data_IF_306958325051
#
_entry.id   IF_306958325051
#
_cell.length_a   1.000
_cell.length_b   1.000
_cell.length_c   1.000
_cell.angle_alpha   90.00
_cell.angle_beta   90.00
_cell.angle_gamma   90.00
#
_symmetry.space_group_name_H-M   'P 1'
#
loop_
_entity.id
_entity.type
_entity.pdbx_description
1 polymer ?
#
# COMPACT_ATOMS: atom_id res chain seq x y z
N UNK A 1 -8.81 -36.03 -12.23
CA UNK A 1 -7.65 -34.32 -12.58
C UNK A 1 -6.52 -35.56 -12.54
N UNK A 2 -6.18 -36.03 -14.22
CA UNK A 2 -4.91 -37.17 -14.27
C UNK A 2 -3.62 -36.70 -13.99
N UNK A 3 -2.84 -37.32 -13.62
CA UNK A 3 -1.63 -37.30 -13.79
C UNK A 3 -0.71 -37.71 -15.15
N UNK A 4 -0.96 -37.92 -16.12
CA UNK A 4 -0.70 -37.63 -17.57
C UNK A 4 -0.53 -35.71 -18.03
N UNK A 5 -1.53 -34.97 -17.57
CA UNK A 5 -1.05 -33.71 -18.04
C UNK A 5 -0.44 -32.94 -17.41
N UNK A 6 0.11 -33.79 -16.57
CA UNK A 6 1.28 -32.82 -16.02
C UNK A 6 2.68 -33.30 -16.67
N UNK A 7 2.87 -34.48 -16.59
CA UNK A 7 4.55 -34.67 -17.38
C UNK A 7 4.54 -34.01 -18.42
N UNK A 8 3.48 -33.50 -19.48
CA UNK A 8 3.91 -33.01 -20.76
C UNK A 8 4.46 -31.37 -20.28
N UNK A 9 3.75 -30.85 -19.05
CA UNK A 9 3.83 -29.59 -18.81
C UNK A 9 5.16 -29.40 -17.77
N UNK A 10 5.55 -30.42 -17.57
CA UNK A 10 6.90 -30.03 -17.03
C UNK A 10 8.22 -30.44 -17.83
N UNK A 11 8.10 -31.03 -18.99
CA UNK A 11 9.17 -31.54 -20.12
C UNK A 11 9.14 -30.14 -20.77
N UNK A 12 7.95 -29.12 -20.94
CA UNK A 12 8.02 -28.47 -21.89
C UNK A 12 8.48 -27.28 -20.75
N UNK A 13 8.55 -26.88 -19.98
CA UNK A 13 9.60 -25.87 -18.94
C UNK A 13 10.98 -26.48 -19.48
N UNK A 14 11.15 -27.33 -19.43
CA UNK A 14 13.25 -27.75 -19.48
C UNK A 14 13.16 -27.58 -20.39
N UNK A 15 12.13 -27.79 -21.43
CA UNK A 15 12.68 -28.20 -23.18
C UNK A 15 12.55 -26.38 -23.99
N UNK A 16 11.86 -25.86 -23.62
CA UNK A 16 11.42 -24.39 -23.67
C UNK A 16 13.03 -23.32 -23.21
N UNK A 17 13.34 -23.75 -21.87
CA UNK A 17 14.32 -23.44 -21.77
C UNK A 17 15.94 -23.91 -22.47
N UNK A 18 15.48 -25.40 -22.50
CA UNK A 18 17.19 -25.39 -23.40
C UNK A 18 16.47 -24.70 -25.37
N UNK A 19 15.41 -25.00 -25.84
CA UNK A 19 14.83 -24.43 -26.90
C UNK A 19 15.62 -22.65 -27.16
N UNK A 20 15.23 -22.32 -26.00
CA UNK A 20 15.26 -20.82 -25.98
C UNK A 20 16.58 -20.32 -25.92
N UNK A 21 18.07 -20.70 -26.01
CA UNK A 21 18.81 -20.51 -25.94
C UNK A 21 19.59 -21.14 -26.96
N UNK A 22 19.51 -21.61 -27.58
CA UNK A 22 19.60 -22.24 -29.53
C UNK A 22 18.82 -21.82 -30.50
N UNK A 23 17.92 -21.65 -30.63
CA UNK A 23 17.00 -20.80 -31.81
C UNK A 23 16.68 -19.73 -31.92
N UNK A 24 16.93 -18.24 -32.22
CA UNK A 24 16.23 -17.49 -32.70
C UNK A 24 15.64 -17.50 -33.69
N UNK A 25 14.34 -16.93 -34.05
CA UNK A 25 13.77 -16.97 -35.70
C UNK A 25 12.86 -18.20 -35.47
N UNK A 26 11.28 -18.29 -35.84
CA UNK A 26 10.15 -18.75 -36.19
C UNK A 26 9.08 -17.98 -36.51
N UNK A 27 8.43 -17.92 -37.48
CA UNK A 27 7.38 -17.15 -38.21
C UNK A 27 6.16 -16.80 -37.58
N UNK A 28 5.21 -15.59 -38.02
CA UNK A 28 4.19 -15.40 -37.23
C UNK A 28 2.85 -15.73 -37.66
N UNK A 29 1.97 -15.51 -36.89
CA UNK A 29 0.87 -16.49 -37.04
C UNK A 29 -0.25 -15.82 -37.95
N UNK A 30 -0.74 -16.55 -38.84
CA UNK A 30 -2.18 -16.10 -39.98
C UNK A 30 -3.24 -15.56 -38.37
N UNK A 31 -3.84 -14.69 -39.43
CA UNK A 31 -5.42 -13.94 -38.55
C UNK A 31 -6.73 -14.98 -39.13
N UNK A 32 -7.49 -14.78 -38.44
CA UNK A 32 -9.20 -15.46 -38.38
C UNK A 32 -9.88 -14.36 -38.21
N UNK A 33 -10.75 -13.74 -39.03
CA UNK A 33 -11.26 -12.90 -38.88
C UNK A 33 -12.93 -12.76 -37.99
N UNK A 34 -13.55 -11.50 -37.89
CA UNK A 34 -14.50 -11.03 -36.98
C UNK A 34 -15.53 -11.76 -37.36
N UNK A 35 -16.78 -11.91 -36.59
CA UNK A 35 -18.24 -11.35 -36.25
C UNK A 35 -18.78 -10.74 -35.64
N UNK A 36 -19.89 -10.08 -36.34
CA UNK A 36 -20.89 -8.94 -36.02
C UNK A 36 -21.46 -9.06 -35.01
N UNK A 37 -21.88 -8.16 -33.97
CA UNK A 37 -22.78 -8.00 -33.16
C UNK A 37 -24.03 -6.90 -33.56
N UNK A 38 -25.09 -7.20 -33.43
CA UNK A 38 -26.60 -6.57 -33.80
C UNK A 38 -26.47 -5.79 -32.77
N UNK A 39 -26.94 -4.41 -32.97
CA UNK A 39 -27.66 -3.31 -32.15
C UNK A 39 -28.95 -3.57 -31.32
N UNK A 40 -28.75 -3.00 -30.18
CA UNK A 40 -30.56 -2.50 -30.14
C UNK A 40 -30.71 -0.97 -29.32
N UNK A 41 -31.69 -0.80 -29.35
CA UNK A 41 -33.02 0.15 -29.69
C UNK A 41 -32.84 1.23 -28.62
N UNK A 42 -33.08 2.47 -28.75
CA UNK A 42 -33.23 3.76 -27.91
C UNK A 42 -34.77 3.48 -26.97
N UNK A 43 -34.77 4.14 -26.11
CA UNK A 43 -35.22 5.23 -25.65
C UNK A 43 -35.33 6.08 -24.44
N UNK A 44 -35.88 7.22 -24.04
CA UNK A 44 -35.67 8.39 -23.79
C UNK A 44 -35.29 9.18 -22.49
N UNK A 45 -34.57 10.65 -22.50
CA UNK A 45 -34.77 11.49 -22.25
C UNK A 45 -34.55 12.60 -20.43
N UNK A 46 -33.64 12.63 -20.43
CA UNK A 46 -33.13 13.44 -19.08
C UNK A 46 -33.24 15.10 -19.25
N UNK A 47 -33.23 15.97 -18.17
CA UNK A 47 -33.16 17.11 -17.85
C UNK A 47 -31.64 17.46 -17.79
N UNK A 48 -30.97 18.22 -18.22
CA UNK A 48 -28.96 18.14 -18.61
C UNK A 48 -29.06 19.79 -18.47
N UNK A 49 -28.21 19.81 -17.51
CA UNK A 49 -26.82 20.72 -17.38
C UNK A 49 -25.80 20.50 -18.72
N UNK A 50 -25.31 22.13 -18.85
CA UNK A 50 -24.34 21.17 -20.49
C UNK A 50 -23.11 20.90 -19.75
N UNK A 51 -22.50 19.26 -20.12
CA UNK A 51 -21.29 18.85 -19.53
C UNK A 51 -20.26 19.49 -21.06
N UNK A 52 -18.90 19.99 -20.71
CA UNK A 52 -17.78 19.78 -21.30
C UNK A 52 -17.80 19.20 -22.53
N UNK A 53 -17.46 19.25 -24.13
CA UNK A 53 -17.68 18.55 -24.66
C UNK A 53 -16.22 17.33 -24.66
N UNK A 54 -16.28 16.22 -24.57
CA UNK A 54 -15.81 14.77 -24.18
C UNK A 54 -14.83 14.91 -26.00
N UNK A 55 -13.93 14.96 -26.10
CA UNK A 55 -12.90 14.48 -26.95
C UNK A 55 -12.78 13.12 -26.93
N UNK A 56 -12.94 12.43 -27.76
CA UNK A 56 -13.22 11.27 -27.67
C UNK A 56 -11.66 10.63 -27.73
N UNK A 57 -11.46 9.97 -26.48
CA UNK A 57 -9.70 9.47 -25.95
C UNK A 57 -9.70 8.32 -27.34
N UNK A 58 -8.47 8.57 -27.56
CA UNK A 58 -7.91 7.54 -28.88
C UNK A 58 -8.11 6.17 -27.64
N UNK A 59 -8.36 4.80 -29.00
CA UNK A 59 -8.32 3.87 -28.30
C UNK A 59 -6.96 3.24 -27.46
N UNK A 60 -7.06 2.79 -26.66
CA UNK A 60 -5.52 2.39 -25.53
C UNK A 60 -5.27 1.59 -26.71
N UNK A 61 -3.65 1.44 -26.85
CA UNK A 61 -2.94 0.26 -27.78
C UNK A 61 -3.17 -1.26 -27.03
N UNK A 62 -3.10 -1.94 -27.47
CA UNK A 62 -3.14 -3.75 -26.78
C UNK A 62 -2.08 -3.43 -26.11
N UNK A 63 -2.31 -4.27 -25.09
CA UNK A 63 -1.16 -4.42 -23.80
C UNK A 63 -0.21 -5.17 -24.83
N UNK A 64 0.91 -5.23 -25.17
CA UNK A 64 2.60 -6.18 -25.58
C UNK A 64 2.30 -7.22 -25.07
N UNK A 65 2.55 -7.84 -26.26
CA UNK A 65 2.67 -9.77 -25.80
C UNK A 65 3.89 -10.33 -24.67
N UNK A 66 3.83 -10.69 -23.95
CA UNK A 66 4.93 -11.04 -23.23
C UNK A 66 6.22 -11.54 -24.07
N UNK A 67 6.81 -11.55 -23.65
CA UNK A 67 8.13 -12.60 -24.40
C UNK A 67 8.37 -14.27 -23.77
N UNK A 68 8.96 -14.92 -24.88
CA UNK A 68 9.12 -16.74 -24.22
C UNK A 68 9.63 -16.42 -22.91
N UNK A 69 10.65 -15.65 -22.63
CA UNK A 69 11.53 -15.22 -21.20
C UNK A 69 10.43 -15.17 -20.38
N UNK A 70 9.82 -13.98 -20.13
CA UNK A 70 8.59 -13.66 -19.37
C UNK A 70 7.91 -14.83 -18.92
N UNK A 71 7.30 -15.19 -19.64
CA UNK A 71 6.27 -16.45 -19.50
C UNK A 71 7.31 -17.63 -18.84
N UNK A 72 8.30 -17.78 -19.03
CA UNK A 72 9.03 -19.15 -18.33
C UNK A 72 9.19 -18.54 -17.01
N UNK A 73 10.10 -17.25 -16.89
CA UNK A 73 10.10 -16.26 -15.38
C UNK A 73 9.24 -17.00 -14.66
N UNK A 74 7.36 -16.09 -15.20
CA UNK A 74 6.58 -15.84 -14.60
C UNK A 74 5.87 -17.41 -13.94
N UNK A 75 6.22 -18.48 -14.96
CA UNK A 75 5.67 -20.24 -14.45
C UNK A 75 6.69 -20.56 -13.53
N UNK A 76 7.54 -20.41 -13.71
CA UNK A 76 9.17 -20.83 -12.80
C UNK A 76 8.94 -19.89 -11.19
N UNK A 77 8.14 -18.76 -11.19
CA UNK A 77 7.86 -17.99 -10.02
C UNK A 77 6.70 -18.74 -9.31
N UNK A 78 5.73 -18.96 -10.57
CA UNK A 78 4.56 -19.35 -9.83
C UNK A 78 4.49 -21.08 -9.00
N UNK A 79 5.34 -21.82 -9.95
CA UNK A 79 6.32 -23.24 -8.90
C UNK A 79 6.99 -23.25 -7.97
N UNK A 80 7.92 -21.94 -7.84
CA UNK A 80 8.41 -21.50 -6.70
C UNK A 80 7.27 -21.19 -5.26
N UNK A 81 6.43 -20.48 -5.59
CA UNK A 81 5.99 -20.18 -4.70
C UNK A 81 4.49 -21.15 -4.80
N UNK A 82 4.36 -22.43 -5.50
CA UNK A 82 3.37 -23.15 -5.38
C UNK A 82 2.83 -23.63 -3.83
N UNK A 83 1.64 -24.09 -3.46
CA UNK A 83 1.52 -24.59 -2.00
C UNK A 83 1.74 -26.60 -2.43
N UNK A 84 1.72 -26.67 -3.22
CA UNK A 84 2.03 -28.14 -3.78
C UNK A 84 3.40 -28.22 -3.63
N UNK A 85 4.24 -29.48 -2.46
CA UNK A 85 5.43 -29.83 -2.67
C UNK A 85 6.57 -30.13 -4.21
N UNK A 86 5.69 -30.58 -4.70
CA UNK A 86 6.17 -31.82 -6.00
C UNK A 86 6.66 -30.74 -6.98
N UNK A 87 5.64 -29.78 -7.15
CA UNK A 87 5.78 -28.78 -8.21
C UNK A 87 6.91 -27.88 -7.83
N UNK A 88 7.30 -27.53 -6.32
CA UNK A 88 8.86 -26.65 -5.92
C UNK A 88 9.80 -27.75 -6.08
N UNK A 89 9.75 -29.24 -5.89
CA UNK A 89 10.65 -30.02 -6.35
C UNK A 89 10.92 -30.25 -7.55
N UNK A 90 9.93 -30.29 -8.36
CA UNK A 90 10.46 -30.45 -10.10
C UNK A 90 10.93 -29.26 -10.13
N UNK A 91 10.76 -27.70 -9.88
CA UNK A 91 11.40 -26.52 -10.11
C UNK A 91 12.86 -27.06 -9.63
N UNK A 92 13.28 -27.06 -8.51
CA UNK A 92 14.40 -27.18 -7.44
C UNK A 92 15.29 -28.55 -8.78
N UNK A 93 14.92 -29.53 -8.90
CA UNK A 93 15.44 -30.73 -9.88
C UNK A 93 15.89 -29.96 -11.08
N UNK A 94 14.85 -28.77 -12.08
CA UNK A 94 15.19 -28.33 -13.24
C UNK A 94 16.24 -27.33 -12.85
N UNK A 95 16.38 -26.47 -11.78
CA UNK A 95 17.59 -25.80 -11.71
C UNK A 95 18.65 -26.82 -11.30
N UNK A 96 19.01 -27.65 -10.60
CA UNK A 96 20.34 -28.52 -10.02
C UNK A 96 20.91 -29.13 -11.38
N UNK A 97 19.72 -29.07 -12.22
CA UNK A 97 20.38 -29.67 -13.60
C UNK A 97 20.59 -28.54 -14.87
N UNK A 98 20.59 -27.76 -14.49
CA UNK A 98 20.88 -26.36 -15.31
C UNK A 98 22.35 -26.07 -14.99
N UNK A 99 23.52 -26.17 -16.23
CA UNK A 99 24.85 -25.53 -15.98
C UNK A 99 24.82 -24.25 -15.60
N UNK A 100 25.73 -24.19 -14.93
CA UNK A 100 26.30 -23.32 -14.44
C UNK A 100 26.27 -21.60 -14.99
N UNK A 101 26.49 -21.75 -16.38
CA UNK A 101 26.45 -20.41 -17.09
C UNK A 101 24.86 -20.02 -17.09
N UNK A 102 24.11 -21.30 -17.88
CA UNK A 102 22.68 -20.99 -17.62
C UNK A 102 22.27 -20.60 -16.49
N UNK A 103 22.26 -21.08 -15.63
CA UNK A 103 22.01 -20.91 -14.09
C UNK A 103 22.14 -19.26 -14.16
N UNK A 104 23.18 -18.77 -14.50
CA UNK A 104 23.80 -17.63 -14.24
C UNK A 104 23.15 -16.97 -14.71
N UNK A 105 22.98 -16.95 -15.96
CA UNK A 105 22.12 -15.99 -16.50
C UNK A 105 20.82 -15.69 -16.60
N UNK A 106 20.04 -17.21 -16.05
CA UNK A 106 18.80 -16.91 -15.64
C UNK A 106 18.68 -16.30 -14.39
N UNK A 107 19.70 -16.48 -13.74
CA UNK A 107 19.87 -15.13 -12.47
C UNK A 107 19.61 -14.20 -12.77
N UNK A 108 20.59 -13.50 -13.92
CA UNK A 108 20.91 -12.21 -14.15
C UNK A 108 19.21 -11.87 -14.73
N UNK A 109 18.40 -12.74 -15.55
CA UNK A 109 17.39 -12.11 -15.81
C UNK A 109 16.10 -12.01 -15.09
N UNK A 110 16.32 -12.88 -13.92
CA UNK A 110 15.45 -12.66 -12.71
C UNK A 110 15.66 -11.28 -11.87
N UNK A 111 16.58 -11.21 -11.43
CA UNK A 111 17.61 -9.74 -10.73
C UNK A 111 16.63 -8.50 -12.12
N UNK A 112 17.17 -8.31 -13.04
CA UNK A 112 16.48 -7.38 -14.36
C UNK A 112 14.85 -7.53 -13.86
N UNK A 113 14.39 -7.95 -14.08
CA UNK A 113 12.88 -8.45 -13.89
C UNK A 113 12.63 -7.94 -12.27
N UNK A 114 12.91 -8.52 -11.07
CA UNK A 114 12.77 -7.41 -10.32
C UNK A 114 13.60 -5.99 -9.37
N UNK A 115 13.97 -5.61 -10.59
CA UNK A 115 14.34 -4.43 -10.62
C UNK A 115 13.47 -3.56 -11.22
N UNK A 116 12.82 -4.13 -12.15
CA UNK A 116 11.54 -3.43 -13.27
C UNK A 116 10.66 -3.62 -12.11
N UNK A 117 10.17 -4.69 -11.68
CA UNK A 117 8.96 -4.29 -10.52
C UNK A 117 8.86 -3.69 -9.16
N UNK A 118 9.98 -3.25 -8.79
CA UNK A 118 10.45 -2.14 -8.07
C UNK A 118 10.37 -1.17 -8.64
N UNK A 119 10.68 -0.87 -9.70
CA UNK A 119 10.88 0.37 -10.40
C UNK A 119 9.05 0.46 -10.64
N UNK A 120 8.59 -0.47 -11.15
CA UNK A 120 6.92 0.14 -11.26
C UNK A 120 6.20 0.40 -10.03
N UNK A 121 6.49 0.60 -9.15
CA UNK A 121 5.96 0.01 -8.00
C UNK A 121 6.49 1.08 -7.20
N UNK A 122 7.57 1.87 -7.46
CA UNK A 122 7.78 3.00 -6.97
C UNK A 122 8.78 2.58 -5.76
N UNK A 123 9.44 1.57 -5.32
CA UNK A 123 9.99 1.05 -4.12
C UNK A 123 11.27 1.10 -4.34
N UNK A 124 12.40 1.84 -5.05
CA UNK A 124 13.84 2.14 -5.53
C UNK A 124 13.88 2.58 -4.42
N UNK A 125 13.77 3.68 -3.54
CA UNK A 125 14.24 4.31 -2.57
C UNK A 125 14.19 3.60 -1.35
N UNK A 126 12.94 2.40 -1.11
CA UNK A 126 12.44 1.84 0.31
C UNK A 126 12.97 0.41 0.31
N UNK A 127 13.23 0.08 -0.84
CA UNK A 127 13.56 -1.78 -0.72
C UNK A 127 14.69 -2.25 -1.88
N UNK A 128 15.42 -2.71 -1.38
CA UNK A 128 16.35 -3.75 -2.09
C UNK A 128 16.19 -5.11 -1.12
N UNK A 129 16.16 -6.09 -2.59
CA UNK A 129 15.89 -7.88 -2.20
C UNK A 129 17.63 -8.19 -2.24
N UNK A 130 18.04 -9.30 -1.11
CA UNK A 130 19.09 -9.67 -1.40
C UNK A 130 18.72 -11.38 -2.19
N UNK A 131 19.05 -11.76 -3.11
CA UNK A 131 18.59 -12.89 -3.91
C UNK A 131 19.66 -13.71 -3.82
N UNK A 132 19.39 -14.71 -2.64
CA UNK A 132 20.42 -15.96 -2.59
C UNK A 132 20.76 -17.27 -3.61
N UNK A 133 19.66 -16.83 -5.09
CA UNK A 133 19.85 -17.66 -5.68
C UNK A 133 18.95 -17.77 -7.12
N UNK A 134 18.33 -18.34 -7.47
CA UNK A 134 17.69 -18.83 -8.85
C UNK A 134 16.30 -18.96 -7.88
N UNK A 135 15.90 -20.05 -7.36
CA UNK A 135 14.59 -20.21 -6.90
C UNK A 135 14.34 -18.81 -6.09
N UNK A 136 15.49 -18.48 -5.04
CA UNK A 136 14.94 -17.62 -4.30
C UNK A 136 14.62 -15.99 -4.76
N UNK A 137 15.44 -15.59 -5.92
CA UNK A 137 14.85 -14.94 -6.92
C UNK A 137 13.62 -15.02 -7.68
N UNK A 138 12.94 -16.06 -8.15
CA UNK A 138 11.91 -16.87 -8.54
C UNK A 138 10.93 -16.17 -7.63
N UNK A 139 11.06 -16.58 -6.13
CA UNK A 139 10.15 -16.23 -4.70
C UNK A 139 10.21 -14.45 -5.00
N UNK A 140 11.14 -13.84 -5.08
CA UNK A 140 10.72 -12.49 -4.99
C UNK A 140 9.95 -11.60 -6.39
N UNK A 141 10.28 -12.62 -7.56
CA UNK A 141 9.53 -11.69 -8.72
C UNK A 141 7.84 -12.67 -7.88
N UNK A 142 7.48 -13.75 -7.62
CA UNK A 142 5.83 -13.88 -7.66
C UNK A 142 5.83 -13.01 -7.16
N UNK A 143 6.25 -12.82 -5.28
CA UNK A 143 5.45 -12.02 -4.84
C UNK A 143 5.17 -10.02 -4.77
N UNK A 144 6.23 -9.88 -6.00
CA UNK A 144 6.28 -8.42 -6.19
C UNK A 144 5.31 -8.14 -7.51
N UNK A 145 4.98 -9.51 -8.00
CA UNK A 145 3.62 -9.79 -9.53
C UNK A 145 2.72 -10.52 -8.74
N UNK A 146 2.47 -10.26 -7.18
CA UNK A 146 1.21 -10.60 -6.45
C UNK A 146 0.16 -9.27 -6.68
N UNK A 147 -1.05 -9.36 -6.27
CA UNK A 147 -1.68 -8.33 -6.54
C UNK A 147 -1.82 -7.01 -7.30
N UNK A 148 -2.39 -6.08 -7.11
CA UNK A 148 -2.67 -5.10 -8.02
C UNK A 148 -1.33 -3.69 -8.05
N UNK A 149 0.08 -4.30 -7.03
CA UNK A 149 0.40 -3.38 -6.83
C UNK A 149 -0.10 -2.29 -6.16
N UNK A 150 -0.91 -1.85 -5.78
CA UNK A 150 -1.72 -1.25 -4.66
C UNK A 150 -1.01 -1.52 -3.13
N UNK A 151 -1.14 -2.58 -2.55
CA UNK A 151 -0.78 -3.09 -1.68
C UNK A 151 0.53 -2.66 -1.83
N UNK A 152 1.71 -2.97 -2.31
CA UNK A 152 2.89 -2.28 -2.84
C UNK A 152 3.38 -0.77 -2.61
N UNK A 153 2.08 0.01 -3.50
CA UNK A 153 2.69 1.38 -2.96
C UNK A 153 2.50 1.79 -1.59
N UNK A 154 1.06 1.28 -0.80
CA UNK A 154 0.90 1.47 0.41
C UNK A 154 2.37 1.02 1.34
N UNK A 155 2.80 -0.10 1.50
CA UNK A 155 3.57 -0.24 2.05
C UNK A 155 4.68 0.65 1.97
N UNK A 156 5.44 1.01 0.57
CA UNK A 156 6.08 2.06 0.11
C UNK A 156 6.30 2.95 0.98
N UNK A 157 4.79 3.68 0.56
CA UNK A 157 4.23 4.90 1.51
C UNK A 157 4.78 4.89 2.63
N UNK A 158 4.63 3.87 3.51
CA UNK A 158 3.98 3.40 5.03
C UNK A 158 5.77 3.42 5.81
N UNK A 159 6.39 2.63 4.90
CA UNK A 159 8.44 2.62 5.08
C UNK A 159 9.10 3.88 4.94
N UNK A 160 8.70 5.19 3.89
CA UNK A 160 9.00 6.62 4.21
C UNK A 160 8.74 7.15 5.34
N UNK A 161 7.31 7.32 5.57
CA UNK A 161 6.93 7.58 6.55
C UNK A 161 7.55 7.21 8.10
N UNK A 162 7.57 5.58 7.90
CA UNK A 162 8.52 4.98 9.31
C UNK A 162 10.21 5.57 9.61
N UNK A 163 10.79 5.60 8.43
CA UNK A 163 12.14 6.18 8.50
C UNK A 163 11.93 7.58 9.11
N UNK A 164 11.50 8.44 8.18
CA UNK A 164 11.07 9.91 9.07
C UNK A 164 10.93 10.00 10.66
N UNK A 165 10.06 9.05 11.00
CA UNK A 165 9.43 8.76 12.19
C UNK A 165 10.37 7.71 12.86
N UNK A 166 11.77 7.80 12.64
CA UNK A 166 13.10 6.79 13.08
C UNK A 166 12.35 5.31 13.25
N UNK A 167 11.90 4.45 12.98
CA UNK A 167 11.16 3.42 13.43
C UNK A 167 12.28 2.26 12.69
N UNK A 168 12.95 2.48 12.02
CA UNK A 168 13.97 2.15 11.31
C UNK A 168 15.36 2.10 11.82
N UNK A 169 15.75 2.16 13.09
CA UNK A 169 17.36 2.35 14.12
C UNK A 169 18.06 1.80 13.41
N UNK A 170 17.95 1.04 12.98
CA UNK A 170 19.03 -0.35 12.66
C UNK A 170 19.10 -0.49 11.07
N UNK A 171 18.41 0.00 10.64
CA UNK A 171 17.91 -0.68 8.78
C UNK A 171 18.14 1.07 8.41
N UNK A 172 19.32 1.60 6.92
CA UNK A 172 18.81 2.62 6.59
C UNK A 172 18.27 2.49 5.10
N UNK A 173 17.49 3.63 4.78
CA UNK A 173 16.88 2.68 3.43
C UNK A 173 17.65 3.08 2.27
N UNK A 174 17.30 2.31 1.31
CA UNK A 174 16.30 1.40 1.03
C UNK A 174 16.53 -0.01 2.00
N UNK A 175 15.21 -0.36 2.81
CA UNK A 175 15.72 -2.03 3.61
C UNK A 175 16.17 -2.82 3.12
N UNK A 176 17.53 -3.94 3.41
CA UNK A 176 17.42 -4.91 2.45
C UNK A 176 16.34 -5.95 2.96
N UNK A 177 16.06 -6.66 1.99
CA UNK A 177 15.44 -7.78 2.39
C UNK A 177 16.04 -9.85 2.20
N UNK A 178 16.22 -9.97 3.31
CA UNK A 178 16.80 -11.55 2.57
C UNK A 178 15.56 -12.53 1.95
N UNK A 179 16.21 -12.85 1.07
CA UNK A 179 15.18 -14.05 0.56
C UNK A 179 14.79 -15.17 1.83
N UNK A 180 15.37 -15.44 2.58
CA UNK A 180 15.46 -15.91 4.17
C UNK A 180 14.29 -16.07 4.77
N UNK A 181 13.51 -14.10 4.67
CA UNK A 181 13.18 -13.68 5.03
C UNK A 181 11.15 -13.70 4.26
N UNK A 182 11.47 -14.71 3.58
CA UNK A 182 9.97 -14.34 2.71
C UNK A 182 9.44 -15.76 3.33
N UNK A 183 8.40 -15.63 3.10
CA UNK A 183 7.19 -16.37 4.33
C UNK A 183 7.51 -17.66 2.97
N UNK A 184 7.32 -18.85 3.86
CA UNK A 184 7.24 -20.13 3.31
C UNK A 184 5.68 -19.92 2.22
N UNK A 185 5.99 -20.95 0.99
CA UNK A 185 4.39 -21.07 0.17
C UNK A 185 3.05 -20.96 0.71
N UNK A 186 3.20 -21.50 1.70
CA UNK A 186 1.66 -21.81 2.63
C UNK A 186 1.57 -21.31 3.38
N UNK A 187 2.46 -20.41 3.97
CA UNK A 187 2.01 -19.33 5.19
C UNK A 187 1.92 -18.07 4.20
N UNK A 188 2.54 -18.01 3.34
CA UNK A 188 1.77 -16.44 2.23
C UNK A 188 0.43 -16.55 1.91
N UNK A 189 -0.25 -17.94 1.14
CA UNK A 189 -1.27 -18.00 1.18
C UNK A 189 -2.51 -17.86 2.36
N UNK A 190 -1.58 -17.90 3.01
CA UNK A 190 -2.74 -17.73 4.76
C UNK A 190 -3.56 -16.62 5.05
N UNK A 191 -2.47 -15.53 4.07
CA UNK A 191 -2.63 -14.02 4.78
C UNK A 191 -3.03 -13.61 3.99
N UNK A 192 -3.71 -12.10 4.24
CA UNK A 192 -3.95 -11.13 2.90
C UNK A 192 -2.64 -10.36 2.44
N UNK A 193 -2.29 -9.81 1.52
CA UNK A 193 -1.32 -10.15 0.73
C UNK A 193 -0.79 -8.41 1.48
N UNK A 194 -0.96 -7.24 1.74
CA UNK A 194 -0.88 -6.03 2.49
C UNK A 194 0.22 -6.73 3.92
N UNK A 195 -0.84 -7.64 4.18
CA UNK A 195 -0.32 -8.57 5.73
C UNK A 195 1.25 -9.40 5.71
N UNK A 196 0.92 -9.86 4.31
CA UNK A 196 2.06 -10.55 3.92
C UNK A 196 3.29 -10.12 3.73
N UNK A 197 3.28 -9.22 2.98
CA UNK A 197 4.28 -7.55 2.66
C UNK A 197 4.72 -7.57 3.99
N UNK A 198 3.57 -6.65 4.88
CA UNK A 198 4.18 -5.93 5.98
C UNK A 198 5.00 -7.60 7.10
N UNK A 199 5.41 -8.13 7.18
CA UNK A 199 5.69 -9.35 7.40
C UNK A 199 7.23 -9.36 7.55
N UNK A 200 7.30 -9.33 5.87
CA UNK A 200 8.67 -9.16 5.09
C UNK A 200 9.79 -8.30 6.31
N UNK A 201 9.12 -6.86 6.40
CA UNK A 201 9.85 -5.91 6.79
C UNK A 201 9.59 -5.73 8.27
N UNK A 202 8.68 -5.54 8.98
CA UNK A 202 8.26 -5.03 10.03
C UNK A 202 9.01 -5.65 11.27
N UNK A 203 9.46 -6.59 11.03
CA UNK A 203 10.47 -7.03 12.00
C UNK A 203 11.80 -6.10 12.47
N UNK A 204 11.84 -5.51 11.22
CA UNK A 204 13.21 -4.71 10.70
C UNK A 204 12.80 -3.14 11.64
N UNK A 205 11.70 -2.67 12.02
CA UNK A 205 11.12 -1.89 12.46
C UNK A 205 10.97 -1.71 14.02
N UNK A 206 11.58 -0.77 14.48
CA UNK A 206 11.50 -0.58 16.40
C UNK A 206 10.68 0.72 16.87
N UNK A 207 10.12 0.27 17.35
CA UNK A 207 9.45 1.20 18.64
C UNK A 207 9.12 1.32 20.14
N UNK A 208 10.19 2.62 20.40
CA UNK A 208 11.05 2.15 21.86
C UNK A 208 11.39 0.61 22.41
N UNK A 209 12.50 0.42 21.28
CA UNK A 209 13.04 -1.18 21.30
C UNK A 209 12.27 -2.45 21.01
N UNK A 210 11.08 -2.07 21.30
CA UNK A 210 9.97 -3.26 20.48
C UNK A 210 9.85 -3.14 18.95
N UNK A 211 10.02 -4.45 18.81
CA UNK A 211 10.11 -4.86 17.56
C UNK A 211 8.36 -4.65 16.73
N UNK A 212 8.55 -4.14 15.63
CA UNK A 212 6.34 -3.87 14.91
C UNK A 212 6.57 -5.43 14.11
N UNK A 213 7.12 -6.28 14.59
CA UNK A 213 6.54 -7.46 13.77
C UNK A 213 5.50 -8.45 13.80
N UNK A 214 4.70 -8.06 12.55
CA UNK A 214 3.27 -8.70 12.92
C UNK A 214 3.42 -10.64 12.99
N UNK A 215 2.77 -10.48 14.52
CA UNK A 215 2.80 -11.68 14.95
C UNK A 215 1.66 -12.41 15.17
N UNK A 216 1.46 -13.45 14.64
CA UNK A 216 -0.32 -14.39 14.81
C UNK A 216 -0.28 -15.00 16.02
N UNK A 217 -1.01 -14.66 16.59
CA UNK A 217 -1.81 -15.51 17.99
C UNK A 217 -2.81 -16.23 17.35
N UNK A 218 -3.17 -16.78 18.77
CA UNK A 218 -4.11 -18.45 18.43
C UNK A 218 -5.52 -17.61 18.03
N UNK A 219 -6.48 -18.31 17.42
CA UNK A 219 -7.66 -17.97 17.39
C UNK A 219 -8.03 -16.77 15.94
N UNK A 220 -7.07 -16.59 14.97
CA UNK A 220 -6.91 -15.88 14.08
C UNK A 220 -7.15 -14.28 14.48
N UNK A 221 -6.77 -14.00 16.09
CA UNK A 221 -5.92 -12.93 16.57
C UNK A 221 -4.42 -12.84 15.34
N UNK A 222 -3.90 -11.55 15.35
CA UNK A 222 -2.96 -10.84 15.13
C UNK A 222 -2.44 -9.84 16.18
N UNK A 223 -1.44 -9.40 15.92
CA UNK A 223 -0.47 -8.31 17.25
C UNK A 223 0.93 -7.81 16.71
N UNK A 224 0.74 -6.77 16.37
CA UNK A 224 1.68 -5.46 16.20
C UNK A 224 2.21 -4.85 17.66
N UNK A 225 3.54 -5.13 18.14
CA UNK A 225 3.23 -4.57 19.92
C UNK A 225 2.38 -5.13 20.11
N UNK A 226 1.89 -4.31 21.28
CA UNK A 226 1.04 -4.58 22.20
C UNK A 226 -0.18 -4.45 21.70
N UNK A 227 -0.74 -4.15 20.00
CA UNK A 227 -2.12 -4.23 20.02
C UNK A 227 -2.85 -4.95 18.89
N UNK A 228 -3.82 -5.64 19.34
CA UNK A 228 -4.34 -6.81 19.26
C UNK A 228 -5.15 -6.71 18.11
N UNK A 229 -4.96 -7.11 16.76
CA UNK A 229 -6.06 -6.73 15.16
C UNK A 229 -6.62 -7.99 15.14
N UNK A 230 -7.66 -8.04 14.36
CA UNK A 230 -8.63 -9.21 13.31
C UNK A 230 -8.99 -8.54 12.00
N UNK A 231 -8.75 -9.64 10.92
CA UNK A 231 -9.14 -9.22 10.09
C UNK A 231 -10.84 -9.66 9.75
N UNK A 232 -11.55 -8.18 9.61
CA UNK A 232 -13.21 -8.33 9.62
C UNK A 232 -13.69 -9.13 8.19
N UNK A 233 -14.33 -10.11 8.09
CA UNK A 233 -14.95 -10.60 6.68
C UNK A 233 -15.88 -9.90 6.04
N UNK A 234 -15.86 -9.79 4.79
CA UNK A 234 -16.86 -9.45 3.84
C UNK A 234 -17.97 -9.66 4.72
N UNK A 235 -18.26 -10.97 4.69
CA UNK A 235 -19.73 -11.46 4.84
C UNK A 235 -19.90 -10.89 6.12
N UNK A 236 -19.17 -10.56 7.21
CA UNK A 236 -19.64 -9.70 8.68
C UNK A 236 -20.19 -8.62 8.46
N UNK A 237 -19.44 -7.51 7.80
CA UNK A 237 -19.59 -6.39 7.42
C UNK A 237 -21.46 -5.99 7.19
N UNK A 238 -22.38 -5.48 7.77
CA UNK A 238 -23.48 -4.87 7.33
C UNK A 238 -23.58 -4.73 6.12
N UNK A 239 -24.60 -4.91 5.07
CA UNK A 239 -25.45 -4.47 4.12
C UNK A 239 -24.91 -3.20 3.89
N UNK A 240 -24.73 -2.43 4.80
CA UNK A 240 -25.03 -0.63 4.63
C UNK A 240 -24.06 0.05 5.17
N UNK A 241 -22.79 -0.47 5.82
CA UNK A 241 -21.70 -0.31 5.98
C UNK A 241 -20.34 0.01 4.83
N UNK A 242 -19.64 1.05 5.18
CA UNK A 242 -19.12 1.93 3.96
C UNK A 242 -17.95 1.26 3.57
N UNK A 243 -17.30 0.63 4.37
CA UNK A 243 -16.74 -0.30 3.73
C UNK A 243 -16.32 -1.47 3.13
N UNK A 244 -18.17 -1.69 2.59
CA UNK A 244 -18.37 -3.07 2.08
C UNK A 244 -18.16 -2.36 0.41
N UNK A 245 -18.23 -1.42 0.34
CA UNK A 245 -18.23 -0.79 -0.78
C UNK A 245 -16.17 -0.35 -0.86
N UNK A 246 -16.18 -1.61 -1.83
CA UNK A 246 -14.66 -0.99 -1.97
C UNK A 246 -13.49 -2.02 -1.30
N UNK A 247 -14.28 -3.45 -0.15
CA UNK A 247 -13.55 -3.80 0.50
C UNK A 247 -12.34 -4.91 -0.65
N UNK A 248 -11.33 -5.24 -0.06
CA UNK A 248 -9.83 -5.77 -0.62
C UNK A 248 -9.80 -7.18 -0.47
N UNK A 249 -10.32 -7.92 -0.52
CA UNK A 249 -9.33 -9.27 -0.33
C UNK A 249 -8.12 -9.06 0.30
N UNK A 250 -7.06 -8.65 -0.50
CA UNK A 250 -5.89 -8.10 -0.54
C UNK A 250 -5.32 -7.29 0.46
N UNK A 251 -5.92 -6.57 0.91
CA UNK A 251 -5.95 -5.58 1.70
C UNK A 251 -6.86 -4.95 2.82
N UNK A 252 -7.29 -5.88 3.76
CA UNK A 252 -8.91 -5.78 4.01
C UNK A 252 -9.52 -5.18 5.11
N UNK A 253 -10.62 -5.34 5.81
CA UNK A 253 -10.83 -4.23 6.78
C UNK A 253 -10.25 -5.04 8.12
N UNK A 254 -9.92 -3.87 8.52
CA UNK A 254 -9.09 -4.57 9.99
C UNK A 254 -10.15 -3.96 10.97
N UNK A 255 -9.99 -4.36 12.29
CA UNK A 255 -9.97 -4.07 13.71
C UNK A 255 -8.94 -4.27 14.60
N UNK A 256 -9.06 -2.87 15.30
CA UNK A 256 -8.26 -2.43 16.56
C UNK A 256 -9.18 -2.16 17.45
N UNK A 257 -9.48 -3.39 18.85
CA UNK A 257 -10.62 -2.84 19.89
C UNK A 257 -12.00 -2.19 19.54
N UNK A 258 -11.96 -1.03 19.83
CA UNK A 258 -13.10 -0.10 19.26
C UNK A 258 -13.54 0.55 17.85
N UNK A 259 -12.34 0.46 17.13
CA UNK A 259 -11.83 1.04 15.70
C UNK A 259 -12.03 -0.29 14.51
N UNK A 260 -12.56 0.66 13.63
CA UNK A 260 -12.87 0.09 12.14
C UNK A 260 -12.10 0.80 11.40
N UNK A 261 -11.05 0.08 10.66
CA UNK A 261 -10.03 0.54 9.51
C UNK A 261 -9.88 -0.32 8.06
N UNK A 262 -10.54 1.26 7.03
CA UNK A 262 -11.23 0.55 5.81
C UNK A 262 -9.84 -0.57 4.93
N UNK A 263 -8.72 -1.01 5.64
CA UNK A 263 -8.05 -1.65 4.70
C UNK A 263 -7.05 -2.36 6.38
N UNK A 264 -5.85 -2.55 5.91
CA UNK A 264 -5.29 -3.29 6.68
C UNK A 264 -3.89 -2.07 6.68
N UNK A 265 -3.13 -1.48 5.29
CA UNK A 265 -2.82 -0.72 5.23
C UNK A 265 -3.06 0.88 5.92
N UNK A 266 -4.44 1.18 5.92
CA UNK A 266 -5.28 2.40 6.90
C UNK A 266 -4.81 1.63 7.87
N UNK A 267 -4.98 0.90 8.59
CA UNK A 267 -4.46 0.42 9.87
C UNK A 267 -2.96 0.92 10.40
N UNK A 268 -2.09 0.41 9.85
CA UNK A 268 -0.40 0.76 10.06
C UNK A 268 -0.36 2.52 9.78
N UNK A 269 -0.68 2.98 9.27
CA UNK A 269 -0.58 4.36 8.94
C UNK A 269 -0.75 4.76 10.66
N UNK A 270 -2.59 4.54 10.33
CA UNK A 270 -3.02 5.52 11.17
C UNK A 270 -2.35 4.95 12.85
N UNK A 271 -1.26 3.70 13.21
CA UNK A 271 -0.80 3.57 14.27
C UNK A 271 -0.13 4.15 14.22
N UNK A 272 1.05 4.59 12.75
CA UNK A 272 2.16 5.09 13.04
C UNK A 272 2.30 6.68 13.41
N UNK A 273 0.92 7.53 13.01
CA UNK A 273 0.27 8.65 13.16
C UNK A 273 0.52 8.70 14.96
N UNK A 274 -0.28 7.45 15.44
CA UNK A 274 -1.13 8.04 16.75
C UNK A 274 -0.20 7.42 17.71
N UNK A 275 0.36 6.27 17.71
CA UNK A 275 1.08 5.45 18.17
C UNK A 275 1.99 4.98 18.42
N UNK A 276 2.75 5.23 17.38
CA UNK A 276 4.64 5.23 16.82
C UNK A 276 5.21 6.59 16.66
N UNK A 277 4.43 8.14 16.90
CA UNK A 277 5.08 9.47 16.02
C UNK A 277 6.22 9.73 17.32
N UNK A 278 6.36 9.26 18.37
CA UNK A 278 7.05 9.58 20.03
C UNK A 278 8.55 9.61 20.12
N UNK A 279 8.79 8.72 18.81
CA UNK A 279 10.42 8.38 19.06
C UNK A 279 11.00 9.28 19.59
N UNK A 280 12.36 9.02 19.95
CA UNK A 280 13.46 10.13 20.30
C UNK A 280 13.90 10.75 19.17
N UNK A 281 13.74 12.12 19.23
CA UNK A 281 14.44 13.40 17.85
C UNK A 281 13.68 12.95 16.70
N UNK A 282 13.01 12.32 16.61
CA UNK A 282 11.71 13.30 15.53
C UNK A 282 11.01 14.15 15.60
N UNK A 283 10.62 14.70 16.35
CA UNK A 283 10.49 16.02 16.57
C UNK A 283 8.80 16.60 16.26
N UNK A 284 7.90 14.98 16.36
CA UNK A 284 6.60 15.25 15.69
C UNK A 284 6.05 16.30 16.80
N UNK A 285 5.51 17.21 15.86
CA UNK A 285 4.59 18.39 16.83
C UNK A 285 3.26 18.52 16.56
N UNK A 286 2.45 18.93 17.29
CA UNK A 286 1.29 19.43 17.02
C UNK A 286 1.12 21.02 17.11
N UNK A 287 1.29 21.41 15.55
CA UNK A 287 1.12 23.33 15.02
C UNK A 287 -0.37 23.66 15.17
N UNK A 288 -1.59 23.15 15.04
CA UNK A 288 -2.39 24.03 15.28
C UNK A 288 -3.86 23.43 15.53
N UNK A 289 -4.87 23.30 16.01
CA UNK A 289 -6.20 23.15 16.23
C UNK A 289 -7.25 23.90 16.23
N UNK A 290 -8.26 23.32 15.26
CA UNK A 290 -9.00 23.99 14.91
C UNK A 290 -11.07 23.43 15.57
N UNK A 291 -11.82 23.76 16.26
CA UNK A 291 -13.15 23.39 16.54
C UNK A 291 -13.97 23.84 15.24
N UNK A 292 -14.88 23.18 14.47
CA UNK A 292 -15.50 23.27 13.44
C UNK A 292 -16.56 22.64 13.72
N UNK A 293 -17.27 23.16 13.20
CA UNK A 293 -19.38 22.55 13.59
C UNK A 293 -19.52 20.92 12.69
N UNK A 294 -19.62 20.60 13.44
CA UNK A 294 -19.74 18.71 12.43
C UNK A 294 -20.50 18.97 11.66
N UNK A 295 -21.54 19.68 11.37
CA UNK A 295 -22.81 20.71 10.52
C UNK A 295 -22.34 20.72 9.46
N UNK A 296 -21.10 21.87 9.59
CA UNK A 296 -20.21 22.55 8.54
C UNK A 296 -20.71 21.33 7.25
N UNK A 297 -20.97 21.59 5.89
CA UNK A 297 -20.68 20.91 5.31
C UNK A 297 -19.36 20.99 4.27
N UNK A 298 -18.68 21.72 4.56
CA UNK A 298 -17.39 21.45 4.01
C UNK A 298 -16.24 21.26 4.99
N UNK A 299 -16.72 20.99 6.19
CA UNK A 299 -16.47 19.94 7.08
C UNK A 299 -16.36 18.63 6.85
N UNK A 300 -17.93 17.93 6.46
CA UNK A 300 -18.13 17.02 6.38
C UNK A 300 -17.57 16.30 4.94
N UNK A 301 -17.33 17.51 3.78
CA UNK A 301 -16.96 16.93 2.69
C UNK A 301 -14.70 16.65 2.68
N UNK A 302 -14.37 17.15 3.71
CA UNK A 302 -13.53 17.26 4.16
C UNK A 302 -13.39 15.76 4.98
N UNK A 303 -13.85 14.94 5.40
CA UNK A 303 -13.93 14.12 5.92
C UNK A 303 -14.43 13.02 4.86
N UNK A 304 -15.08 13.24 3.89
CA UNK A 304 -15.61 12.23 3.44
C UNK A 304 -15.70 12.18 1.59
N UNK A 305 -14.78 13.03 0.85
CA UNK A 305 -14.78 12.94 -0.01
C UNK A 305 -13.20 12.84 -0.92
N UNK A 306 -13.06 12.11 -1.77
CA UNK A 306 -12.08 12.06 -2.45
C UNK A 306 -10.60 12.75 -1.96
N UNK A 307 -9.35 12.37 -1.38
CA UNK A 307 -8.37 13.43 -2.00
C UNK A 307 -7.37 12.47 -2.74
N UNK A 308 -6.96 13.60 -3.58
CA UNK A 308 -6.21 13.11 -5.30
C UNK A 308 -4.53 13.15 -4.34
N UNK A 309 -4.31 11.58 -5.07
CA UNK A 309 -2.62 11.36 -4.64
C UNK A 309 -1.67 12.69 -4.48
N UNK A 310 -1.61 14.00 -5.35
CA UNK A 310 -1.08 15.01 -5.26
C UNK A 310 -1.57 15.87 -4.92
N UNK A 311 -2.35 15.78 -3.62
CA UNK A 311 -2.68 16.48 -2.45
C UNK A 311 -2.61 15.94 -1.36
N UNK A 312 -2.38 14.05 -1.60
CA UNK A 312 -2.35 13.72 -0.25
C UNK A 312 -2.65 12.50 0.22
N UNK A 313 -2.74 11.10 0.94
CA UNK A 313 -3.11 10.11 1.22
C UNK A 313 -3.99 10.21 2.29
N UNK A 314 -5.40 10.04 2.36
CA UNK A 314 -6.24 10.35 3.21
C UNK A 314 -6.39 8.54 3.88
N UNK A 315 -6.61 8.44 5.16
CA UNK A 315 -6.82 7.08 5.60
C UNK A 315 -7.95 7.47 6.68
N UNK A 316 -9.29 6.74 6.49
CA UNK A 316 -10.66 6.74 6.81
C UNK A 316 -10.24 5.29 8.08
N UNK A 317 -10.99 5.99 9.42
CA UNK A 317 -11.09 4.79 10.18
C UNK A 317 -12.58 5.26 11.09
N UNK A 318 -13.00 4.33 11.67
CA UNK A 318 -14.26 4.36 12.32
C UNK A 318 -14.30 4.16 13.85
N UNK A 319 -15.04 4.73 14.71
CA UNK A 319 -14.88 4.26 16.00
C UNK A 319 -16.25 3.57 16.15
N UNK A 320 -16.67 2.43 16.38
CA UNK A 320 -18.21 1.58 16.73
C UNK A 320 -18.55 1.32 17.83
N UNK A 321 -17.09 1.52 19.10
CA UNK A 321 -17.60 0.95 20.59
C UNK A 321 -18.13 -0.53 20.53
N UNK A 322 -16.66 -0.82 19.54
CA UNK A 322 -16.60 -2.58 19.51
C UNK A 322 -18.16 -3.35 18.69
N UNK A 323 -18.75 -2.39 18.07
CA UNK A 323 -20.16 -2.69 17.48
C UNK A 323 -20.13 -2.43 15.96
N UNK A 324 -20.12 -3.75 15.23
CA UNK A 324 -20.37 -3.11 13.66
C UNK A 324 -21.72 -2.52 12.93
N UNK A 325 -22.89 -2.92 14.32
CA UNK A 325 -24.09 -1.88 13.93
C UNK A 325 -24.48 -1.06 15.33
N UNK A 326 -23.28 -0.36 15.08
CA UNK A 326 -23.28 0.74 16.06
C UNK A 326 -24.53 1.87 15.49
N UNK A 327 -25.37 2.19 16.06
CA UNK A 327 -25.85 3.49 15.12
C UNK A 327 -25.51 4.79 15.37
N UNK A 328 -24.51 4.95 16.08
CA UNK A 328 -23.37 5.82 15.90
C UNK A 328 -22.62 6.38 15.63
N UNK A 329 -22.03 5.60 14.93
CA UNK A 329 -19.97 5.81 14.58
C UNK A 329 -19.82 7.14 14.32
N UNK A 330 -18.30 7.27 14.79
CA UNK A 330 -17.73 8.41 14.82
C UNK A 330 -16.49 7.83 13.64
N UNK A 331 -16.98 8.74 12.68
CA UNK A 331 -16.07 9.11 11.23
C UNK A 331 -15.12 9.73 11.73
N UNK A 332 -14.01 9.18 11.20
CA UNK A 332 -12.40 9.87 11.29
C UNK A 332 -11.62 9.71 10.02
N UNK A 333 -10.26 10.65 10.24
CA UNK A 333 -9.43 10.65 9.04
C UNK A 333 -8.38 11.16 9.16
N UNK A 334 -7.09 10.96 8.82
CA UNK A 334 -6.10 11.48 8.36
C UNK A 334 -5.49 12.11 7.12
N UNK A 335 -5.09 12.55 6.73
CA UNK A 335 -4.31 12.95 5.35
C UNK A 335 -3.53 13.53 5.78
N UNK A 336 -2.09 12.59 5.03
CA UNK A 336 -0.69 12.89 5.35
C UNK A 336 -0.46 13.83 4.09
N UNK A 337 -0.31 14.77 3.98
CA UNK A 337 0.22 16.00 2.93
C UNK A 337 1.87 15.68 2.59
N UNK A 338 2.53 15.26 3.45
CA UNK A 338 4.23 15.32 3.28
C UNK A 338 4.68 13.86 4.12
N UNK A 339 5.94 13.30 3.47
CA UNK A 339 6.46 12.01 3.57
C UNK A 339 6.31 11.47 3.11
N UNK A 340 5.36 10.67 2.54
CA UNK A 340 5.10 9.57 1.87
C UNK A 340 5.71 9.52 0.27
N UNK A 341 6.27 10.60 -0.31
CA UNK A 341 7.23 10.40 -1.69
C UNK A 341 8.61 10.44 -1.40
N UNK A 342 9.23 9.92 -2.66
CA UNK A 342 10.50 9.87 -2.36
C UNK A 342 11.51 11.16 -2.50
N UNK A 343 12.53 11.39 -1.08
CA UNK A 343 12.97 12.51 -1.09
C UNK A 343 12.48 13.62 0.07
N UNK A 344 11.41 12.94 0.62
CA UNK A 344 10.37 13.85 1.39
C UNK A 344 11.07 13.62 3.12
N UNK A 345 11.85 14.50 3.71
CA UNK A 345 12.27 14.12 5.21
C UNK A 345 11.61 14.72 5.99
N UNK A 346 10.02 15.34 5.76
CA UNK A 346 9.87 16.15 6.59
C UNK A 346 8.05 15.21 6.11
N UNK A 347 7.43 14.76 7.40
CA UNK A 347 6.27 14.40 7.41
C UNK A 347 5.19 15.51 7.85
N UNK A 348 3.87 15.52 7.42
CA UNK A 348 3.22 16.19 7.51
C UNK A 348 1.78 16.25 7.43
N UNK A 349 0.35 16.42 7.99
CA UNK A 349 -0.28 15.59 8.10
C UNK A 349 -1.80 16.60 8.91
N UNK A 350 -2.88 16.28 8.45
CA UNK A 350 -3.89 16.65 8.83
C UNK A 350 -4.99 15.42 9.53
N UNK A 351 -4.94 15.49 10.91
CA UNK A 351 -6.17 14.63 11.66
C UNK A 351 -7.93 15.28 11.45
N UNK A 352 -8.96 14.77 11.17
CA UNK A 352 -10.16 15.13 10.81
C UNK A 352 -11.24 14.49 12.15
N UNK A 353 -12.00 14.66 12.60
CA UNK A 353 -12.12 13.52 13.69
C UNK A 353 -13.34 14.80 14.78
N UNK A 354 -13.99 13.85 15.65
CA UNK A 354 -15.35 14.45 16.82
C UNK A 354 -14.13 14.59 17.95
N UNK A 355 -14.03 15.50 18.69
CA UNK A 355 -13.64 16.07 19.73
C UNK A 355 -14.74 15.48 21.19
N UNK A 356 -14.51 14.54 21.72
CA UNK A 356 -15.41 13.36 22.57
C UNK A 356 -15.54 14.96 23.96
N UNK A 357 -15.27 15.95 23.93
CA UNK A 357 -15.43 17.03 25.01
C UNK A 357 -16.28 18.08 24.61
N UNK A 358 -16.14 18.90 23.14
CA UNK A 358 -16.57 19.99 23.03
C UNK A 358 -18.00 19.18 22.25
N UNK A 359 -18.29 17.73 21.46
CA UNK A 359 -19.00 17.65 20.36
C UNK A 359 -18.82 18.21 19.10
N UNK A 360 -17.58 18.84 18.77
CA UNK A 360 -17.69 19.84 17.75
C UNK A 360 -16.78 19.01 16.60
N UNK A 361 -16.91 19.37 15.59
CA UNK A 361 -15.40 18.82 14.43
C UNK A 361 -14.39 19.16 15.00
N UNK A 362 -13.27 18.29 15.27
CA UNK A 362 -11.69 18.81 15.40
C UNK A 362 -10.78 18.94 13.89
N UNK A 363 -10.32 19.58 13.30
CA UNK A 363 -9.36 19.26 12.62
C UNK A 363 -7.58 19.77 13.09
N UNK A 364 -6.81 18.64 13.52
CA UNK A 364 -5.29 19.11 14.12
C UNK A 364 -4.06 19.17 12.92
N UNK A 365 -3.45 19.71 12.67
CA UNK A 365 -2.17 19.82 12.15
C UNK A 365 -0.94 19.52 12.83
N UNK A 366 -0.32 18.59 12.20
CA UNK A 366 0.85 18.18 13.32
C UNK A 366 2.02 17.81 11.81
N UNK A 367 3.15 18.00 12.12
CA UNK A 367 4.66 17.86 11.26
C UNK A 367 5.63 17.60 12.61
N UNK A 368 6.62 17.04 11.18
CA UNK A 368 7.91 16.36 11.99
C UNK A 368 9.35 17.55 11.73
N UNK A 369 8.92 18.63 10.84
CA UNK A 369 9.37 19.93 10.16
C UNK A 369 10.17 20.36 11.62
N UNK A 370 11.50 20.81 11.43
CA UNK A 370 11.79 21.33 12.79
C UNK A 370 12.20 22.46 12.67
N UNK A 371 11.74 23.39 13.58
CA UNK A 371 12.02 24.68 13.47
C UNK A 371 12.79 24.66 14.34
N UNK A 372 14.06 25.27 13.96
CA UNK A 372 15.12 25.91 14.83
C UNK A 372 15.60 27.05 14.48
N UNK A 373 15.31 27.39 16.07
CA UNK A 373 15.69 29.18 16.29
C UNK A 373 14.58 30.33 16.24
N UNK A 374 13.61 30.02 15.69
CA UNK A 374 12.48 30.92 15.43
C UNK A 374 11.56 31.11 16.57
N UNK A 375 11.65 32.64 16.92
CA UNK A 375 10.85 33.33 18.05
C UNK A 375 9.46 32.69 17.40
N UNK A 376 8.64 32.30 19.03
CA UNK A 376 7.61 31.88 18.62
C UNK A 376 6.35 32.72 18.39
N UNK A 377 6.79 34.07 18.29
CA UNK A 377 6.01 35.16 17.49
C UNK A 377 6.06 35.09 16.28
N UNK A 378 6.93 33.96 15.32
CA UNK A 378 6.89 34.44 14.29
C UNK A 378 5.65 33.84 13.61
N UNK A 379 5.22 34.40 12.39
CA UNK A 379 4.14 33.35 11.19
C UNK A 379 4.40 32.03 10.73
N UNK A 380 3.17 30.68 11.24
CA UNK A 380 3.27 29.92 10.78
C UNK A 380 4.21 29.43 9.36
N UNK A 381 3.93 30.14 8.52
CA UNK A 381 4.41 30.26 7.33
C UNK A 381 6.18 30.13 7.29
N UNK A 382 6.61 30.77 8.23
CA UNK A 382 7.90 31.22 8.44
C UNK A 382 8.55 30.24 8.87
N UNK A 383 7.61 29.48 10.17
CA UNK A 383 8.15 28.68 11.19
C UNK A 383 8.04 27.59 10.53
N UNK A 384 7.15 27.04 9.38
CA UNK A 384 7.13 25.69 8.87
C UNK A 384 6.76 25.68 7.42
N UNK A 385 7.72 26.28 6.83
CA UNK A 385 7.63 26.75 5.15
C UNK A 385 7.45 25.35 4.34
N UNK A 386 7.81 23.96 4.74
CA UNK A 386 7.34 23.30 3.83
C UNK A 386 5.71 22.54 4.12
N UNK A 387 5.71 22.46 4.79
CA UNK A 387 4.01 22.04 5.82
C UNK A 387 2.91 23.07 5.55
N UNK A 388 3.50 24.37 5.32
CA UNK A 388 2.35 25.24 5.71
C UNK A 388 1.60 25.07 4.27
N UNK A 389 2.07 25.12 2.86
CA UNK A 389 1.78 25.50 1.90
C UNK A 389 0.79 24.20 1.45
N UNK A 390 1.21 23.00 1.94
CA UNK A 390 0.72 21.52 1.78
C UNK A 390 -0.79 21.21 2.55
N UNK A 391 -0.63 22.24 3.52
CA UNK A 391 -2.13 21.74 4.66
C UNK A 391 -3.09 23.30 4.41
N UNK A 392 -2.50 24.12 3.52
CA UNK A 392 -2.90 25.14 2.85
C UNK A 392 -3.82 25.01 1.82
N UNK A 393 -3.51 24.05 0.61
CA UNK A 393 -3.81 23.44 -0.48
C UNK A 393 -4.72 22.61 -0.38
N UNK A 394 -4.61 21.70 0.54
CA UNK A 394 -5.64 20.47 0.77
C UNK A 394 -6.61 20.96 1.66
N UNK A 395 -6.98 22.47 2.69
CA UNK A 395 -7.56 22.87 3.22
C UNK A 395 -8.63 24.33 2.57
N UNK A 396 -7.55 24.33 1.52
CA UNK A 396 -8.39 25.60 0.62
C UNK A 396 -9.39 24.66 -0.67
N UNK A 397 -8.96 23.41 -0.82
CA UNK A 397 -9.54 22.76 -1.81
C UNK A 397 -10.95 22.82 -1.10
N UNK A 398 -11.47 22.37 0.02
CA UNK A 398 -12.43 22.25 1.31
C UNK A 398 -13.18 24.03 1.74
N UNK A 399 -12.03 24.70 1.10
CA UNK A 399 -12.75 26.42 1.65
C UNK A 399 -12.41 26.26 3.65
N UNK A 400 -12.04 25.14 4.20
CA UNK A 400 -11.76 25.62 5.28
C UNK A 400 -9.98 25.83 5.86
N UNK A 401 -9.19 26.45 4.80
CA UNK A 401 -7.76 27.36 5.53
C UNK A 401 -8.31 28.61 6.12
N UNK A 402 -9.16 29.53 5.98
CA UNK A 402 -8.81 30.79 7.03
C UNK A 402 -9.82 30.55 8.13
N UNK A 403 -10.82 28.94 8.22
CA UNK A 403 -10.88 29.11 9.75
C UNK A 403 -9.78 28.22 10.69
N UNK A 404 -9.22 27.19 9.87
CA UNK A 404 -7.85 26.44 10.17
C UNK A 404 -7.21 26.84 10.53
N UNK A 405 -6.45 27.41 9.73
CA UNK A 405 -4.89 28.35 9.46
C UNK A 405 -5.24 29.95 10.69
N UNK A 406 -6.09 30.79 9.97
CA UNK A 406 -6.03 31.91 10.88
C UNK A 406 -6.68 32.24 11.77
N UNK A 407 -7.64 30.90 12.34
CA UNK A 407 -8.29 31.08 13.48
C UNK A 407 -8.32 30.03 14.27
N UNK A 408 -7.27 28.90 14.35
CA UNK A 408 -7.12 27.79 15.19
C UNK A 408 -6.27 28.54 15.84
N UNK A 409 -6.35 27.69 17.16
CA UNK A 409 -5.21 27.73 18.39
C UNK A 409 -3.88 27.33 17.88
N UNK A 410 -3.00 27.82 18.02
CA UNK A 410 -1.51 27.49 18.14
C UNK A 410 -1.29 26.59 18.84
N UNK A 411 -0.79 25.38 18.89
CA UNK A 411 -0.17 24.52 19.81
C UNK A 411 1.30 24.84 19.82
N UNK A 412 2.15 24.66 21.17
CA UNK A 412 3.04 24.82 21.21
C UNK A 412 4.05 24.34 21.97
N UNK A 413 3.22 22.35 22.20
CA UNK A 413 4.00 21.80 22.53
C UNK A 413 4.83 20.55 21.62
N UNK A 414 5.74 21.00 22.00
CA UNK A 414 6.90 20.34 21.76
C UNK A 414 6.87 19.33 22.75
N UNK A 415 6.89 17.71 22.84
CA UNK A 415 6.73 16.89 23.68
C UNK A 415 8.92 16.72 23.72
N UNK A 416 9.27 17.35 24.25
CA UNK A 416 10.85 17.00 24.81
C UNK A 416 11.52 15.86 25.00
#
# INVERSE_FOLDING_TARGET
>A
MNRHEWDVNAASVCCTYESLLHHGSLPPPLCCDSVCLRSLTHSPMASSHPMPPNTPQPPAAPAAVPSLPDLAITRAADMAMSPHSDRRAMLRQCIDRLPQAKASAALTLVEVRIQEAIGRLGLEDVLVFDVGGLEDGLKVVHLLEQGSGAEWRAMGRFIRLAAIYRLTPNAPLPLRLSADALPSPTSFHQLPLAMAIYRLFGHLLTYHGQSLALQQAGNGVYRIDNQSLRVVALSDLPAGNPYRSGYQTTDPVMRQADYLYRSFSSLLLSMLLTLWHREAGVGHRWVLTACINDNDPRYRCLLTEPISEQQGIAVDYRFDNGNLNYAHPIDYRFVTVSGFRPNETIAAQLFVGRSVCAGLGVIDLSTTERHENADRSQPLDDRYPISMPRWGAVLQHFSLENDVINRGMVLEYGVS
#
